data_IF_507169288664
#
_entry.id   IF_507169288664
#
_cell.length_a   1.000
_cell.length_b   1.000
_cell.length_c   1.000
_cell.angle_alpha   90.00
_cell.angle_beta   90.00
_cell.angle_gamma   90.00
#
_symmetry.space_group_name_H-M   'P 1'
#
loop_
_entity.id
_entity.type
_entity.pdbx_description
1 polymer ?
#
# COMPACT_ATOMS: atom_id res chain seq x y z
N UNK A 1 27.55 -4.11 -1.10
CA UNK A 1 26.70 -5.27 -1.02
C UNK A 1 25.23 -5.08 -1.65
N UNK A 2 25.38 -5.91 -2.71
CA UNK A 2 23.81 -5.77 -3.47
C UNK A 2 22.57 -6.16 -2.44
N UNK A 3 21.79 -5.86 -1.77
CA UNK A 3 20.39 -6.41 -1.00
C UNK A 3 19.58 -6.95 -2.24
N UNK A 4 19.35 -7.94 -2.67
CA UNK A 4 18.50 -8.88 -3.40
C UNK A 4 17.17 -8.47 -2.86
N UNK A 5 16.76 -7.58 -3.80
CA UNK A 5 15.35 -7.29 -3.44
C UNK A 5 14.38 -8.38 -4.04
N UNK A 6 14.61 -9.79 -4.27
CA UNK A 6 13.50 -10.73 -5.29
C UNK A 6 13.12 -11.20 -3.83
N UNK A 7 11.75 -11.21 -3.89
CA UNK A 7 11.01 -11.70 -2.79
C UNK A 7 10.12 -13.08 -3.64
N UNK A 8 11.04 -13.90 -3.97
CA UNK A 8 10.49 -14.76 -4.76
C UNK A 8 11.00 -16.26 -4.44
N UNK A 9 11.76 -15.53 -2.68
CA UNK A 9 12.27 -16.71 -1.89
C UNK A 9 11.53 -16.48 -0.72
N UNK A 10 11.13 -17.35 -0.14
CA UNK A 10 10.03 -17.81 1.49
C UNK A 10 10.83 -17.19 2.16
N UNK A 11 12.42 -16.90 2.63
CA UNK A 11 12.12 -15.69 3.67
C UNK A 11 13.15 -15.09 3.17
N UNK A 12 13.00 -13.53 3.47
CA UNK A 12 13.37 -12.40 3.43
C UNK A 12 14.95 -12.38 3.81
N UNK A 13 15.35 -13.02 4.89
CA UNK A 13 16.51 -12.97 5.50
C UNK A 13 16.92 -14.10 6.13
N UNK A 14 18.24 -14.91 6.00
CA UNK A 14 18.80 -15.65 6.62
C UNK A 14 18.60 -15.65 8.55
N UNK A 15 18.27 -16.64 9.36
CA UNK A 15 18.44 -16.95 10.35
C UNK A 15 19.17 -15.98 11.54
N UNK A 16 20.02 -15.87 10.99
CA UNK A 16 20.85 -15.17 12.36
C UNK A 16 20.78 -13.78 12.01
N UNK A 17 20.56 -13.28 10.64
CA UNK A 17 20.53 -11.92 10.50
C UNK A 17 19.04 -11.29 11.12
N UNK A 18 17.87 -12.33 11.07
CA UNK A 18 16.97 -12.28 11.80
C UNK A 18 17.31 -12.32 12.81
N UNK A 19 17.67 -13.01 13.89
CA UNK A 19 18.13 -13.23 15.24
C UNK A 19 18.75 -11.69 15.86
N UNK A 20 19.81 -11.39 14.92
CA UNK A 20 20.49 -9.91 14.87
C UNK A 20 19.35 -8.96 14.75
N UNK A 21 18.57 -8.57 14.14
CA UNK A 21 17.69 -7.63 13.83
C UNK A 21 16.38 -7.48 15.09
N UNK A 22 15.87 -9.14 15.73
CA UNK A 22 14.95 -8.88 17.10
C UNK A 22 15.74 -8.70 17.84
N UNK A 23 17.05 -8.59 18.37
CA UNK A 23 18.05 -8.13 19.59
C UNK A 23 18.22 -6.87 19.47
N UNK A 24 18.17 -5.87 17.88
CA UNK A 24 18.90 -4.93 18.33
C UNK A 24 17.28 -3.89 18.48
N UNK A 25 15.81 -4.73 17.73
CA UNK A 25 14.87 -4.07 18.03
C UNK A 25 14.33 -4.18 19.61
N UNK A 26 14.52 -5.30 20.39
CA UNK A 26 14.70 -5.17 21.69
C UNK A 26 15.67 -3.89 22.40
N UNK A 27 16.47 -3.46 22.05
CA UNK A 27 17.68 -2.34 22.47
C UNK A 27 17.32 -1.18 21.72
N UNK A 28 16.27 -1.14 20.84
CA UNK A 28 15.97 0.46 20.72
C UNK A 28 14.13 1.03 20.84
N UNK A 29 13.50 0.40 21.58
CA UNK A 29 12.30 0.19 21.42
C UNK A 29 11.72 0.67 19.79
N UNK A 30 11.76 -0.33 19.06
CA UNK A 30 11.24 0.06 17.79
C UNK A 30 9.75 0.00 17.76
N UNK A 31 9.40 0.78 17.28
CA UNK A 31 7.39 0.53 17.34
C UNK A 31 7.53 0.27 15.74
N UNK A 32 7.65 0.01 14.56
CA UNK A 32 7.68 -0.81 13.59
C UNK A 32 8.77 -1.11 12.43
N UNK A 33 8.48 -1.72 11.57
CA UNK A 33 9.93 -2.36 10.77
C UNK A 33 9.11 -1.95 9.52
N UNK A 34 9.98 -1.79 8.54
CA UNK A 34 9.90 -1.19 7.34
C UNK A 34 10.68 -2.36 6.67
N UNK A 35 10.41 -3.06 5.71
CA UNK A 35 11.13 -3.90 4.73
C UNK A 35 11.28 -3.33 3.40
N UNK A 36 12.42 -2.84 2.62
CA UNK A 36 12.18 -2.06 1.75
C UNK A 36 11.90 -2.90 0.53
N UNK A 37 11.04 -3.52 0.27
CA UNK A 37 10.44 -4.70 -1.14
C UNK A 37 9.47 -4.04 -1.21
N UNK A 38 8.85 -4.33 -2.45
CA UNK A 38 7.74 -3.70 -3.40
C UNK A 38 6.16 -4.09 -3.15
N UNK A 39 6.23 -5.86 -2.62
CA UNK A 39 4.81 -6.72 -1.73
C UNK A 39 5.59 -7.13 -1.17
N UNK A 40 5.25 -7.69 0.34
CA UNK A 40 6.05 -8.57 1.46
C UNK A 40 4.62 -9.13 1.57
N UNK A 41 4.68 -10.83 1.60
CA UNK A 41 4.03 -10.99 2.92
C UNK A 41 4.13 -11.00 4.13
N UNK A 42 3.84 -10.27 4.80
CA UNK A 42 4.00 -9.62 6.14
C UNK A 42 4.15 -10.41 7.49
N UNK A 43 2.91 -11.94 7.17
CA UNK A 43 3.04 -12.45 8.50
C UNK A 43 4.07 -13.26 9.38
N UNK A 44 4.86 -13.49 8.76
CA UNK A 44 6.14 -14.80 9.32
C UNK A 44 6.63 -13.62 9.93
N UNK A 45 6.76 -12.26 9.22
CA UNK A 45 7.71 -11.55 9.75
C UNK A 45 6.97 -10.44 11.07
N UNK A 46 5.61 -10.67 11.37
CA UNK A 46 5.11 -10.34 12.42
C UNK A 46 4.99 -10.88 13.51
N UNK A 47 5.01 -12.01 13.38
CA UNK A 47 5.06 -13.42 13.96
C UNK A 47 6.15 -13.31 14.93
N UNK A 48 7.50 -13.05 14.24
CA UNK A 48 8.65 -12.82 14.41
C UNK A 48 9.33 -11.43 16.04
N UNK A 49 8.74 -10.73 15.29
CA UNK A 49 8.73 -9.07 15.51
C UNK A 49 7.88 -8.28 16.41
N UNK A 50 6.70 -8.79 16.21
CA UNK A 50 5.29 -8.29 17.20
C UNK A 50 5.14 -7.23 17.02
N UNK A 51 5.44 -5.99 15.68
CA UNK A 51 5.66 -4.85 15.63
C UNK A 51 4.71 -4.90 14.04
N UNK A 52 4.39 -3.68 13.74
CA UNK A 52 3.26 -3.74 12.38
C UNK A 52 4.63 -3.94 11.10
N UNK A 53 4.36 -4.51 10.38
CA UNK A 53 5.53 -4.83 9.04
C UNK A 53 5.24 -3.96 7.87
N UNK A 54 5.71 -2.67 7.24
CA UNK A 54 5.76 -2.18 6.38
C UNK A 54 6.47 -2.72 5.24
N UNK A 55 5.99 -2.85 4.01
CA UNK A 55 6.46 -2.27 2.45
C UNK A 55 6.73 -1.60 1.82
N UNK A 56 7.33 -1.61 0.43
CA UNK A 56 7.76 0.14 -0.10
C UNK A 56 5.79 0.48 -0.59
N UNK A 57 4.99 -0.42 -0.81
CA UNK A 57 3.59 -0.24 -1.58
C UNK A 57 2.87 0.73 -0.44
N UNK A 58 3.13 -0.09 0.89
CA UNK A 58 2.18 0.78 2.05
C UNK A 58 2.76 2.21 2.53
N UNK A 59 3.95 1.88 2.58
CA UNK A 59 4.83 3.43 2.85
C UNK A 59 4.10 4.72 1.69
N UNK A 60 4.20 4.21 0.50
CA UNK A 60 4.08 5.28 -0.54
C UNK A 60 2.54 5.30 -1.08
N UNK A 61 1.70 4.62 -0.47
CA UNK A 61 0.25 5.26 -0.29
C UNK A 61 0.00 6.21 0.52
N UNK A 62 0.70 5.42 2.13
CA UNK A 62 0.74 6.68 2.90
C UNK A 62 1.15 7.88 2.96
N UNK A 63 2.15 7.76 2.64
CA UNK A 63 2.36 9.23 1.93
C UNK A 63 1.98 10.12 1.07
N UNK A 64 1.57 9.65 -0.38
CA UNK A 64 0.72 10.07 -1.11
C UNK A 64 -0.76 10.11 -0.48
N UNK A 65 -1.14 9.83 0.56
CA UNK A 65 -2.93 9.97 0.99
C UNK A 65 -1.90 11.06 1.92
N UNK A 66 -1.42 11.47 3.02
CA UNK A 66 -1.35 12.36 3.52
C UNK A 66 -1.38 13.76 2.78
N UNK A 67 -0.39 13.56 1.33
CA UNK A 67 -0.49 15.05 0.54
C UNK A 67 -2.01 14.81 -0.45
N UNK A 68 -2.65 14.11 -0.58
CA UNK A 68 -3.57 14.23 -0.88
C UNK A 68 -4.48 15.53 -0.88
N UNK A 69 -4.42 16.41 -1.67
CA UNK A 69 -5.09 17.58 -1.55
C UNK A 69 -6.12 17.57 -2.46
N UNK A 70 -6.07 17.32 -3.73
CA UNK A 70 -7.10 17.05 -4.79
C UNK A 70 -8.19 16.02 -4.82
N UNK A 71 -9.53 16.16 -5.23
CA UNK A 71 -10.12 14.71 -5.61
C UNK A 71 -9.95 14.10 -6.45
N UNK A 72 -8.51 14.25 -7.17
CA UNK A 72 -8.43 13.59 -8.51
C UNK A 72 -6.94 12.97 -7.66
N UNK A 73 -6.22 13.45 -6.88
CA UNK A 73 -5.23 12.74 -6.16
C UNK A 73 -5.99 11.70 -5.36
N UNK A 74 -7.04 11.72 -4.42
CA UNK A 74 -7.69 10.99 -3.57
C UNK A 74 -8.18 9.84 -4.07
N UNK A 75 -8.71 10.09 -5.74
CA UNK A 75 -9.28 9.06 -6.50
C UNK A 75 -8.38 8.09 -7.06
N UNK A 76 -7.13 8.91 -7.87
CA UNK A 76 -5.47 8.08 -7.82
C UNK A 76 -5.40 6.79 -6.83
N UNK A 77 -5.35 7.31 -5.82
CA UNK A 77 -5.06 6.75 -4.66
C UNK A 77 -5.15 5.27 -4.33
N UNK A 78 -6.85 5.60 -3.95
CA UNK A 78 -7.84 4.76 -3.73
C UNK A 78 -7.54 3.47 -4.32
N UNK A 79 -7.78 4.10 -5.94
CA UNK A 79 -7.89 3.43 -7.16
C UNK A 79 -6.50 2.20 -7.00
N UNK A 80 -5.04 2.88 -6.57
CA UNK A 80 -3.90 1.99 -6.34
C UNK A 80 -3.70 1.37 -5.20
N UNK A 81 -4.76 1.63 -3.93
CA UNK A 81 -4.85 0.80 -3.22
C UNK A 81 -5.35 -0.78 -3.22
N UNK A 82 -6.70 -0.82 -4.41
CA UNK A 82 -7.15 -1.94 -4.52
C UNK A 82 -6.17 -3.06 -4.93
N UNK A 83 -5.27 -2.82 -5.81
CA UNK A 83 -4.46 -4.31 -6.00
C UNK A 83 -4.00 -4.72 -4.40
N UNK A 84 -3.33 -3.86 -4.17
CA UNK A 84 -2.83 -4.17 -2.80
C UNK A 84 -3.74 -4.52 -1.69
N UNK A 85 -4.78 -4.04 -2.09
CA UNK A 85 -6.16 -4.85 -0.76
C UNK A 85 -6.55 -5.99 -1.59
N UNK A 86 -6.34 -6.30 -2.83
CA UNK A 86 -6.75 -7.39 -3.43
C UNK A 86 -5.74 -8.40 -2.62
N UNK A 87 -4.48 -8.57 -2.86
CA UNK A 87 -3.12 -9.28 -2.78
C UNK A 87 -3.30 -9.88 -1.14
N UNK A 88 -3.67 -8.63 -0.28
CA UNK A 88 -3.75 -8.74 1.29
C UNK A 88 -5.14 -9.80 1.80
N UNK A 89 -6.14 -9.65 1.21
CA UNK A 89 -7.34 -10.20 1.16
C UNK A 89 -7.17 -11.88 0.66
N UNK A 90 -6.37 -12.02 -0.48
CA UNK A 90 -6.43 -13.31 -0.68
C UNK A 90 -5.35 -14.12 0.60
N UNK A 91 -4.16 -13.58 1.13
CA UNK A 91 -3.24 -13.94 2.25
C UNK A 91 -4.56 -14.05 3.14
N UNK A 92 -5.03 -12.93 3.76
CA UNK A 92 -6.02 -13.20 4.72
C UNK A 92 -6.90 -14.23 4.89
N UNK A 93 -7.38 -14.75 3.85
CA UNK A 93 -8.31 -15.72 3.82
C UNK A 93 -7.72 -17.00 3.53
N UNK A 94 -6.49 -17.21 3.10
CA UNK A 94 -5.39 -18.35 2.83
C UNK A 94 -4.93 -18.72 4.14
N UNK A 95 -4.89 -18.01 5.65
CA UNK A 95 -3.96 -18.23 6.63
C UNK A 95 -4.69 -17.81 8.08
N UNK A 96 -6.04 -16.95 7.36
CA UNK A 96 -6.93 -16.66 8.60
C UNK A 96 -6.64 -15.96 9.74
N UNK A 97 -5.52 -15.30 8.68
CA UNK A 97 -4.93 -13.78 9.65
C UNK A 97 -5.53 -12.76 10.57
N UNK A 98 -5.05 -11.63 11.01
CA UNK A 98 -5.72 -10.64 11.67
C UNK A 98 -5.80 -9.59 10.76
N UNK A 99 -6.61 -9.39 10.13
CA UNK A 99 -6.85 -8.27 9.06
C UNK A 99 -5.62 -6.75 9.77
N UNK A 100 -5.74 -6.34 11.03
CA UNK A 100 -4.83 -5.30 11.28
C UNK A 100 -3.17 -5.62 10.92
N UNK A 101 -3.02 -6.68 11.06
CA UNK A 101 -1.56 -7.06 10.54
C UNK A 101 -1.22 -7.02 9.31
N UNK A 102 -2.05 -6.65 8.20
CA UNK A 102 -2.08 -6.63 7.21
C UNK A 102 -2.52 -5.39 6.59
N UNK A 103 -2.68 -4.45 7.53
CA UNK A 103 -2.86 -2.85 7.00
C UNK A 103 -3.91 -2.55 5.76
N UNK A 104 -5.15 -4.09 6.68
CA UNK A 104 -6.72 -3.88 5.66
C UNK A 104 -7.47 -4.05 6.43
N UNK A 105 -8.39 -2.98 6.43
CA UNK A 105 -9.67 -3.18 7.23
C UNK A 105 -10.60 -3.97 6.29
N UNK A 106 -11.37 -5.11 7.01
CA UNK A 106 -12.09 -5.93 6.70
C UNK A 106 -13.30 -5.74 7.54
N UNK A 107 -14.64 -5.37 6.97
CA UNK A 107 -16.04 -5.33 7.40
C UNK A 107 -16.51 -6.39 7.75
N UNK A 108 -16.71 -7.34 7.02
CA UNK A 108 -17.35 -8.99 7.43
C UNK A 108 -16.06 -10.30 7.86
N UNK A 109 -16.21 -10.83 9.26
CA UNK A 109 -15.36 -11.64 9.67
C UNK A 109 -15.46 -12.90 8.71
N UNK A 110 -16.13 -12.94 7.65
CA UNK A 110 -15.96 -14.02 6.77
C UNK A 110 -15.39 -13.90 5.35
N UNK A 111 -14.23 -14.39 4.83
CA UNK A 111 -14.59 -14.56 3.03
C UNK A 111 -15.47 -15.38 2.61
N UNK A 112 -16.29 -14.04 2.01
CA UNK A 112 -16.81 -14.19 0.75
C UNK A 112 -16.15 -14.00 -0.79
N UNK A 113 -16.98 -14.32 -1.81
CA UNK A 113 -16.72 -14.42 -3.01
C UNK A 113 -16.72 -13.05 -3.68
N UNK A 114 -18.20 -12.20 -2.26
CA UNK A 114 -18.81 -11.10 -2.16
C UNK A 114 -17.70 -9.91 -2.06
N UNK A 115 -16.56 -10.24 -1.71
CA UNK A 115 -15.66 -9.25 -0.92
C UNK A 115 -14.57 -8.49 -2.28
N UNK A 116 -14.15 -9.93 -2.83
CA UNK A 116 -13.62 -9.96 -4.55
C UNK A 116 -14.08 -9.08 -5.38
N UNK A 117 -15.30 -9.44 -5.63
CA UNK A 117 -16.49 -8.83 -6.05
C UNK A 117 -17.30 -7.50 -5.75
N UNK A 118 -17.09 -6.91 -4.44
CA UNK A 118 -17.09 -5.44 -3.95
C UNK A 118 -16.27 -4.60 -4.05
N UNK A 119 -14.34 -5.24 -3.93
CA UNK A 119 -13.80 -3.97 -4.41
C UNK A 119 -13.22 -4.24 -6.27
N UNK A 120 -14.15 -5.24 -7.12
CA UNK A 120 -13.88 -5.17 -8.67
C UNK A 120 -14.90 -3.93 -9.30
N UNK A 121 -15.93 -3.89 -8.54
CA UNK A 121 -17.35 -2.44 -9.09
C UNK A 121 -16.81 -1.64 -8.10
N UNK A 122 -15.85 -1.44 -6.71
CA UNK A 122 -15.01 0.06 -6.55
C UNK A 122 -14.42 -0.03 -7.80
N UNK A 123 -13.08 -0.50 -7.72
CA UNK A 123 -12.81 -0.56 -9.08
C UNK A 123 -13.36 0.34 -10.32
N UNK A 124 -14.03 -0.11 -10.63
CA UNK A 124 -14.90 0.25 -11.66
C UNK A 124 -15.26 1.54 -11.64
N UNK A 125 -16.24 1.69 -10.19
CA UNK A 125 -17.08 3.45 -10.15
C UNK A 125 -15.51 4.22 -9.46
N UNK A 126 -14.57 3.52 -9.30
CA UNK A 126 -13.46 4.39 -9.00
C UNK A 126 -12.85 5.23 -10.36
N UNK A 127 -12.37 4.24 -11.24
CA UNK A 127 -11.99 4.77 -12.50
C UNK A 127 -13.23 5.24 -13.01
N UNK A 128 -14.54 5.45 -13.25
CA UNK A 128 -15.62 6.21 -13.83
C UNK A 128 -15.23 7.54 -13.48
N UNK A 129 -15.32 7.66 -12.01
CA UNK A 129 -14.85 8.87 -11.28
C UNK A 129 -13.76 9.28 -11.75
N UNK A 130 -12.92 8.84 -11.66
CA UNK A 130 -11.59 9.40 -12.11
C UNK A 130 -11.63 10.50 -13.66
N UNK A 131 -11.90 9.52 -14.31
CA UNK A 131 -12.41 10.03 -15.56
C UNK A 131 -13.13 11.29 -15.75
N UNK A 132 -13.97 11.15 -15.37
CA UNK A 132 -14.51 12.73 -14.96
C UNK A 132 -14.17 13.29 -14.75
N UNK A 133 -13.25 13.04 -13.35
CA UNK A 133 -12.72 14.41 -12.62
C UNK A 133 -11.28 14.89 -13.73
N UNK A 134 -10.67 13.88 -14.19
CA UNK A 134 -9.40 14.39 -15.03
C UNK A 134 -10.01 15.11 -16.21
N UNK A 135 -11.27 14.59 -16.85
CA UNK A 135 -11.70 15.83 -18.13
C UNK A 135 -12.05 16.93 -18.16
N UNK A 136 -12.98 16.92 -16.66
CA UNK A 136 -12.82 18.21 -15.52
C UNK A 136 -11.55 19.64 -15.89
N UNK A 137 -10.86 18.56 -15.34
CA UNK A 137 -9.32 19.71 -14.69
C UNK A 137 -9.00 19.74 -15.65
N UNK A 138 -8.98 19.20 -16.98
CA UNK A 138 -8.34 19.37 -18.36
C UNK A 138 -8.77 20.49 -18.74
N UNK A 139 -10.03 20.70 -18.72
CA UNK A 139 -10.76 22.00 -19.26
C UNK A 139 -10.56 23.71 -18.50
N UNK A 140 -10.15 23.06 -16.97
CA UNK A 140 -9.50 24.15 -16.13
C UNK A 140 -8.31 24.42 -16.49
N UNK A 141 -7.48 23.83 -16.92
CA UNK A 141 -5.82 24.01 -17.03
C UNK A 141 -5.57 24.80 -17.66
N UNK A 142 -6.26 24.53 -19.49
CA UNK A 142 -6.35 24.97 -20.59
C UNK A 142 -7.15 26.66 -20.39
N UNK A 143 -8.13 27.14 -19.71
CA UNK A 143 -8.13 28.06 -18.85
C UNK A 143 -7.25 28.94 -18.29
N UNK A 144 -6.84 28.37 -17.38
CA UNK A 144 -5.83 29.26 -15.99
C UNK A 144 -4.35 29.28 -16.83
N UNK A 145 -3.55 28.36 -18.07
CA UNK A 145 -2.75 28.38 -18.42
C UNK A 145 -2.30 30.09 -19.58
N UNK A 146 -3.52 30.32 -19.65
CA UNK A 146 -3.50 31.70 -20.51
C UNK A 146 -3.34 32.99 -19.96
N UNK A 147 -2.95 32.97 -19.01
CA UNK A 147 -2.80 34.37 -17.90
C UNK A 147 -1.34 34.24 -17.14
N UNK A 148 -0.40 33.02 -17.38
CA UNK A 148 0.44 32.89 -16.86
C UNK A 148 1.32 31.42 -16.96
N UNK A 149 2.53 31.49 -17.21
CA UNK A 149 3.57 30.28 -17.60
C UNK A 149 3.86 29.43 -16.25
N UNK A 150 3.44 28.33 -16.60
CA UNK A 150 3.38 26.85 -15.69
C UNK A 150 4.45 26.18 -15.85
N UNK A 151 5.36 26.03 -15.13
CA UNK A 151 6.52 25.36 -15.03
C UNK A 151 6.47 24.18 -13.87
N UNK A 152 6.17 23.17 -13.83
CA UNK A 152 6.49 21.84 -12.95
C UNK A 152 7.98 21.82 -13.26
N UNK A 153 8.30 21.85 -11.89
CA UNK A 153 9.46 20.73 -11.04
C UNK A 153 9.47 19.33 -10.59
N UNK A 154 10.16 18.62 -11.03
CA UNK A 154 10.35 17.59 -11.09
C UNK A 154 12.05 16.58 -10.34
N UNK A 155 12.01 16.17 -9.89
CA UNK A 155 13.43 15.59 -8.95
C UNK A 155 13.25 13.99 -8.51
#
# INVERSE_FOLDING_TARGET
>A
MGVDYNTKRKAVWGRGQIETLVRKKMQSRVTALMVNVDMLSPQELFKIFHVPIYDRYNIVLSIFKHYAKTQEARLQIQLAEIPYIRSRLHHLNKYRTDPTTLHVERQSERASVDEFEVLRLREQSLRKKLQQVVEKNVDKAAEETRDAAMVAVVG
#
